data_IF_092682551408
#
_entry.id   IF_092682551408
#
_cell.length_a   1.000
_cell.length_b   1.000
_cell.length_c   1.000
_cell.angle_alpha   90.00
_cell.angle_beta   90.00
_cell.angle_gamma   90.00
#
_symmetry.space_group_name_H-M   'P 1'
#
loop_
_entity.id
_entity.type
_entity.pdbx_description
1 polymer ?
#
# COMPACT_ATOMS: atom_id res chain seq x y z
N UNK A 1 -6.86 -12.15 -9.67
CA UNK A 1 -7.55 -11.94 -8.75
C UNK A 1 -8.58 -12.64 -7.78
N UNK A 2 -9.23 -13.45 -8.89
CA UNK A 2 -10.09 -14.10 -8.12
C UNK A 2 -9.77 -15.58 -7.57
N UNK A 3 -8.72 -15.75 -7.78
CA UNK A 3 -8.05 -16.97 -6.74
C UNK A 3 -7.92 -16.49 -5.10
N UNK A 4 -8.10 -15.09 -4.76
CA UNK A 4 -8.10 -14.70 -3.59
C UNK A 4 -8.94 -14.48 -3.20
N UNK A 5 -10.37 -15.08 -3.72
CA UNK A 5 -11.22 -14.81 -2.64
C UNK A 5 -11.54 -16.28 -2.56
N UNK A 6 -10.68 -17.36 -3.00
CA UNK A 6 -10.89 -18.44 -2.66
C UNK A 6 -10.10 -18.80 -1.21
N UNK A 7 -10.29 -19.77 -0.88
CA UNK A 7 -9.69 -20.20 0.65
C UNK A 7 -8.44 -19.57 0.75
N UNK A 8 -7.58 -18.77 1.64
CA UNK A 8 -6.73 -18.34 1.96
C UNK A 8 -5.37 -19.20 2.32
N UNK A 9 -4.21 -19.39 1.70
CA UNK A 9 -2.97 -20.30 2.51
C UNK A 9 -2.41 -19.47 3.11
N UNK A 10 -3.11 -19.41 4.59
CA UNK A 10 -1.99 -19.37 5.72
C UNK A 10 -0.62 -19.32 5.70
N UNK A 11 -0.67 -20.38 5.27
CA UNK A 11 0.87 -20.87 5.24
C UNK A 11 1.65 -20.34 4.08
N UNK A 12 1.34 -19.81 3.50
CA UNK A 12 1.60 -19.46 1.76
C UNK A 12 3.21 -18.56 1.81
N UNK A 13 4.10 -18.90 1.07
CA UNK A 13 5.30 -18.74 1.36
C UNK A 13 5.35 -16.95 1.26
N UNK A 14 6.28 -16.32 2.10
CA UNK A 14 6.42 -14.70 2.22
C UNK A 14 6.05 -14.23 0.96
N UNK A 15 5.34 -12.81 0.82
CA UNK A 15 5.03 -11.50 0.02
C UNK A 15 3.68 -12.57 -0.92
N UNK A 16 3.32 -13.71 -0.58
CA UNK A 16 1.80 -14.20 -1.36
C UNK A 16 0.85 -14.03 -0.24
N UNK A 17 -0.27 -13.79 -0.58
CA UNK A 17 -1.42 -13.65 0.45
C UNK A 17 -2.10 -14.43 1.09
N UNK A 18 -2.11 -14.22 2.60
CA UNK A 18 -2.06 -15.04 3.63
C UNK A 18 -3.94 -15.18 3.96
N UNK A 19 -4.18 -14.20 3.52
CA UNK A 19 -5.97 -13.68 3.77
C UNK A 19 -6.57 -13.07 2.83
N UNK A 20 -7.85 -13.47 2.82
CA UNK A 20 -9.05 -13.44 1.82
C UNK A 20 -9.45 -12.15 1.41
N UNK A 21 -9.12 -11.53 0.58
CA UNK A 21 -10.51 -10.12 0.25
C UNK A 21 -11.73 -10.60 -0.57
N UNK A 22 -12.55 -9.35 -0.95
CA UNK A 22 -13.85 -9.45 -1.00
C UNK A 22 -13.62 -8.79 -2.29
N UNK A 23 -15.14 -9.27 -3.36
CA UNK A 23 -15.46 -8.59 -4.66
C UNK A 23 -15.20 -6.96 -4.46
N UNK A 24 -15.57 -6.18 -3.45
CA UNK A 24 -15.04 -4.58 -3.18
C UNK A 24 -13.97 -4.31 -3.45
N UNK A 25 -13.01 -4.88 -3.05
CA UNK A 25 -11.36 -5.22 -2.78
C UNK A 25 -10.79 -5.43 -4.41
N UNK A 26 -11.30 -6.05 -5.20
CA UNK A 26 -11.33 -6.40 -6.97
C UNK A 26 -11.56 -5.58 -7.35
N UNK A 27 -12.82 -4.88 -6.96
CA UNK A 27 -13.30 -4.09 -8.01
C UNK A 27 -12.46 -2.85 -7.62
N UNK A 28 -11.91 -2.72 -6.91
CA UNK A 28 -10.96 -1.11 -6.41
C UNK A 28 -9.79 -1.59 -6.99
N UNK A 29 -8.59 -2.67 -6.64
CA UNK A 29 -7.92 -3.04 -7.86
C UNK A 29 -7.83 -2.85 -8.93
N UNK A 30 -9.06 -3.40 -9.91
CA UNK A 30 -9.17 -3.62 -11.26
C UNK A 30 -9.50 -2.16 -11.49
N UNK A 31 -10.28 -0.81 -10.78
CA UNK A 31 -10.65 0.17 -11.63
C UNK A 31 -9.52 0.86 -11.40
N UNK A 32 -8.24 0.73 -10.42
CA UNK A 32 -7.03 1.47 -10.55
C UNK A 32 -6.40 1.12 -11.74
N UNK A 33 -6.56 -0.02 -11.53
CA UNK A 33 -5.18 -0.82 -12.98
C UNK A 33 -5.77 -0.47 -14.12
N UNK A 34 -7.00 -0.45 -14.45
CA UNK A 34 -7.54 -0.80 -15.53
C UNK A 34 -8.47 0.61 -16.06
N UNK A 35 -8.66 1.45 -15.32
CA UNK A 35 -9.81 3.05 -15.67
C UNK A 35 -8.29 3.83 -15.04
N UNK A 36 -7.62 3.97 -14.27
CA UNK A 36 -6.79 4.94 -13.22
C UNK A 36 -4.87 4.57 -14.40
N UNK A 37 -4.91 3.47 -14.83
CA UNK A 37 -3.78 3.21 -14.90
C UNK A 37 -2.49 2.85 -14.15
N UNK A 38 -2.92 2.72 -12.73
CA UNK A 38 -2.03 2.03 -11.89
C UNK A 38 -1.55 3.47 -10.71
N UNK A 39 -2.43 4.99 -11.44
CA UNK A 39 -2.05 5.97 -10.90
C UNK A 39 -3.22 6.76 -10.48
N UNK A 40 -3.81 6.73 -8.87
CA UNK A 40 -4.95 7.45 -8.84
C UNK A 40 -5.54 7.06 -7.18
N UNK A 41 -6.52 7.85 -6.76
CA UNK A 41 -7.13 7.39 -5.20
C UNK A 41 -7.86 6.62 -5.60
N UNK A 42 -8.72 5.75 -4.26
CA UNK A 42 -9.27 4.93 -4.64
C UNK A 42 -10.17 5.49 -3.42
N UNK A 43 -11.87 4.97 -3.51
CA UNK A 43 -12.57 5.63 -1.83
C UNK A 43 -11.83 4.33 -1.01
N UNK A 44 -11.85 4.72 0.36
CA UNK A 44 -11.43 3.84 1.70
C UNK A 44 -12.41 2.96 1.36
N UNK A 45 -11.97 1.73 2.10
CA UNK A 45 -12.71 0.62 2.45
C UNK A 45 -13.16 0.48 3.56
N UNK A 46 -13.54 1.70 4.07
CA UNK A 46 -13.56 2.20 5.75
C UNK A 46 -13.23 2.11 6.71
N UNK A 47 -12.09 1.28 7.19
CA UNK A 47 -11.41 0.93 8.16
C UNK A 47 -9.22 1.40 7.43
N UNK A 48 -8.92 1.77 8.13
CA UNK A 48 -7.36 1.62 7.78
C UNK A 48 -6.63 0.04 7.80
N UNK A 49 -7.75 -1.49 8.65
CA UNK A 49 -7.11 -2.94 8.48
C UNK A 49 -7.86 -2.74 7.31
N UNK A 50 -8.94 -2.80 6.61
CA UNK A 50 -8.95 -3.23 4.99
C UNK A 50 -8.63 -2.74 4.28
N UNK A 51 -7.72 -1.22 4.37
CA UNK A 51 -7.14 -0.41 3.12
C UNK A 51 -5.84 -1.54 2.94
N UNK A 52 -5.08 -1.90 4.45
CA UNK A 52 -3.86 -2.21 4.20
C UNK A 52 -3.89 -3.83 3.76
N UNK A 53 -5.38 -4.39 3.97
CA UNK A 53 -5.67 -6.07 3.01
C UNK A 53 -5.57 -5.91 1.83
N UNK A 54 -6.26 -4.89 1.47
CA UNK A 54 -6.84 -4.50 -0.14
C UNK A 54 -4.83 -3.92 -0.89
N UNK A 55 -3.86 -3.10 -0.02
CA UNK A 55 -3.05 -2.90 -0.22
C UNK A 55 -2.00 -4.42 -0.30
N UNK A 56 -2.38 -5.09 0.31
CA UNK A 56 -1.65 -6.72 0.42
C UNK A 56 -1.80 -7.17 -0.80
N UNK A 57 -2.70 -7.27 -1.31
CA UNK A 57 -3.04 -8.07 -2.64
C UNK A 57 -2.71 -7.59 -3.35
N UNK A 58 -2.15 -6.01 -3.62
CA UNK A 58 -1.78 -5.19 -4.21
C UNK A 58 -0.21 -6.14 -4.50
N UNK A 59 0.43 -5.66 -3.57
CA UNK A 59 1.41 -5.69 -3.40
C UNK A 59 2.14 -7.53 -3.77
N UNK A 60 0.99 -8.69 -3.52
CA UNK A 60 1.31 -9.51 -3.91
C UNK A 60 1.32 -10.10 -5.03
N UNK A 61 0.46 -8.81 -5.78
CA UNK A 61 0.03 -9.03 -8.13
C UNK A 61 1.36 -8.55 -8.41
N UNK A 62 1.60 -7.16 -8.11
CA UNK A 62 3.24 -6.46 -8.04
C UNK A 62 4.52 -7.34 -8.21
N UNK A 63 4.43 -8.20 -6.99
CA UNK A 63 5.63 -9.19 -6.65
C UNK A 63 5.73 -10.15 -7.77
N UNK A 64 4.69 -10.80 -8.03
CA UNK A 64 4.14 -11.73 -9.69
C UNK A 64 4.64 -11.03 -10.70
N UNK A 65 4.64 -9.35 -10.67
CA UNK A 65 4.97 -9.19 -12.23
C UNK A 65 6.35 -8.31 -12.08
N UNK A 66 6.73 -7.96 -10.99
CA UNK A 66 8.08 -7.79 -11.39
C UNK A 66 9.09 -7.95 -10.48
N UNK A 67 8.81 -9.33 -9.69
CA UNK A 67 9.97 -9.90 -9.22
C UNK A 67 10.28 -8.47 -7.41
N UNK A 68 11.60 -8.92 -7.78
CA UNK A 68 12.63 -8.06 -6.60
C UNK A 68 12.83 -6.86 -7.18
N UNK A 69 12.32 -6.61 -8.49
CA UNK A 69 12.23 -5.63 -9.24
C UNK A 69 11.60 -4.26 -8.75
N UNK A 70 11.15 -3.99 -7.58
CA UNK A 70 10.08 -3.27 -6.93
C UNK A 70 10.19 -3.15 -5.46
N UNK A 71 10.11 -1.88 -5.14
CA UNK A 71 9.99 -1.88 -3.14
C UNK A 71 8.50 -0.90 -3.15
N UNK A 72 7.98 -0.97 -2.27
CA UNK A 72 6.49 -1.10 -1.66
C UNK A 72 6.91 0.34 -0.57
N UNK A 73 6.69 1.85 -0.95
CA UNK A 73 6.44 2.77 0.13
C UNK A 73 5.07 3.11 0.50
N UNK A 74 5.26 3.08 1.75
CA UNK A 74 4.09 3.73 2.32
C UNK A 74 4.36 4.78 2.96
N UNK A 75 3.31 5.47 2.89
CA UNK A 75 3.13 7.08 3.36
C UNK A 75 2.14 7.17 4.28
N UNK A 76 2.22 7.13 5.72
CA UNK A 76 1.15 7.25 6.87
C UNK A 76 2.04 8.37 8.27
N UNK A 77 0.56 8.85 8.66
CA UNK A 77 1.32 10.39 9.26
C UNK A 77 1.13 9.80 10.83
N UNK A 78 2.59 9.42 11.56
CA UNK A 78 2.26 9.15 12.86
C UNK A 78 2.75 7.58 13.31
N UNK A 79 3.42 7.58 14.57
CA UNK A 79 3.97 6.22 14.45
C UNK A 79 2.78 4.86 15.00
N UNK A 80 2.12 5.58 15.17
CA UNK A 80 0.76 4.68 15.19
C UNK A 80 0.14 3.85 13.87
N UNK A 81 -0.06 4.77 13.12
CA UNK A 81 -0.60 4.47 11.86
C UNK A 81 0.62 3.70 10.75
N UNK A 82 1.79 4.30 11.46
CA UNK A 82 2.69 3.22 10.42
C UNK A 82 3.05 2.01 11.38
N UNK A 83 2.69 1.66 12.70
CA UNK A 83 2.62 0.74 13.32
C UNK A 83 1.54 -0.04 12.75
N UNK A 84 0.54 -0.28 12.00
CA UNK A 84 -0.77 -0.46 12.04
C UNK A 84 -1.08 -1.04 10.27
N UNK A 85 0.03 -0.39 9.73
CA UNK A 85 0.49 -0.74 8.30
C UNK A 85 1.25 -1.83 8.33
N UNK A 86 2.25 -1.68 9.39
CA UNK A 86 3.32 -2.78 9.38
C UNK A 86 2.81 -4.24 9.96
N UNK A 87 1.74 -3.99 11.31
CA UNK A 87 1.46 -5.24 11.74
C UNK A 87 0.63 -6.15 10.32
N UNK A 88 -0.25 -5.13 9.72
CA UNK A 88 -1.15 -5.73 9.30
C UNK A 88 -0.40 -6.23 7.17
N UNK A 89 0.42 -5.92 7.05
CA UNK A 89 0.97 -6.09 6.14
C UNK A 89 1.82 -7.61 6.43
N UNK A 90 2.59 -7.31 7.49
CA UNK A 90 3.53 -8.71 8.29
C UNK A 90 2.34 -10.20 8.18
N UNK A 91 1.36 -9.13 8.73
CA UNK A 91 0.05 -10.89 8.82
C UNK A 91 -0.63 -11.38 7.31
N UNK A 92 -0.88 -10.17 6.78
CA UNK A 92 -1.21 -10.62 5.00
C UNK A 92 -0.11 -11.06 4.79
N UNK A 93 0.96 -10.65 4.32
CA UNK A 93 1.85 -11.39 3.52
C UNK A 93 3.10 -12.25 3.86
N UNK A 94 2.88 -12.51 5.45
CA UNK A 94 4.05 -13.49 5.97
C UNK A 94 5.42 -12.70 6.48
N UNK A 95 5.44 -11.37 6.35
CA UNK A 95 6.60 -11.04 6.46
C UNK A 95 7.10 -10.91 8.08
N UNK A 96 8.69 -10.46 8.19
CA UNK A 96 9.29 -10.57 9.21
C UNK A 96 9.51 -8.95 9.29
N UNK A 97 10.46 -9.01 10.47
CA UNK A 97 10.82 -7.81 10.42
C UNK A 97 12.08 -6.72 9.71
N UNK A 98 12.94 -7.99 8.97
CA UNK A 98 13.77 -7.96 7.82
C UNK A 98 13.08 -7.09 6.40
N UNK A 99 11.71 -7.39 6.60
CA UNK A 99 11.23 -7.18 5.42
C UNK A 99 11.27 -5.95 5.28
N UNK A 100 11.12 -4.69 6.60
CA UNK A 100 10.77 -3.17 6.27
C UNK A 100 12.78 -2.94 6.72
N UNK A 101 12.62 -1.96 5.51
CA UNK A 101 13.59 -1.08 6.00
C UNK A 101 14.41 -0.20 4.54
N UNK A 102 15.37 0.27 5.09
CA UNK A 102 15.47 1.21 3.77
C UNK A 102 15.94 0.40 2.51
N UNK A 103 16.36 -1.18 3.15
CA UNK A 103 16.93 -2.03 1.83
C UNK A 103 16.32 -2.62 1.42
N UNK A 104 15.11 -3.36 1.58
CA UNK A 104 14.03 -4.56 2.02
C UNK A 104 12.91 -3.86 1.11
N UNK A 105 12.11 -4.74 1.19
CA UNK A 105 10.66 -4.87 0.27
C UNK A 105 9.99 -3.37 0.30
N UNK A 106 9.38 -3.37 1.67
CA UNK A 106 8.84 -2.35 2.19
C UNK A 106 9.32 -1.50 3.35
N UNK A 107 8.83 0.04 2.80
CA UNK A 107 9.81 1.32 3.67
C UNK A 107 8.22 1.92 3.94
N UNK A 108 8.20 2.11 5.26
CA UNK A 108 7.32 3.13 5.97
C UNK A 108 7.87 4.63 5.99
N UNK A 109 7.13 5.68 5.46
CA UNK A 109 7.57 7.08 5.77
C UNK A 109 6.33 7.51 5.93
N UNK A 110 6.79 8.62 7.55
CA UNK A 110 5.70 10.09 7.66
C UNK A 110 5.56 10.74 6.49
N UNK A 111 6.53 11.66 6.42
CA UNK A 111 7.06 12.61 5.46
C UNK A 111 7.07 12.50 3.78
N UNK A 112 6.12 12.88 3.54
CA UNK A 112 6.37 13.06 2.05
C UNK A 112 7.98 13.32 1.18
N UNK A 113 8.51 13.71 1.98
CA UNK A 113 9.49 14.27 1.39
C UNK A 113 10.60 13.09 1.40
N UNK A 114 10.84 12.56 2.25
CA UNK A 114 11.48 11.21 1.82
C UNK A 114 11.20 10.20 1.61
N UNK A 115 9.78 10.16 1.34
CA UNK A 115 9.46 9.01 0.34
C UNK A 115 9.68 8.85 -1.09
N UNK A 116 9.56 10.90 -1.60
CA UNK A 116 10.01 10.84 -2.83
C UNK A 116 11.21 10.55 -3.28
N UNK A 117 12.76 11.06 -2.39
CA UNK A 117 13.23 10.92 -2.42
C UNK A 117 14.02 9.39 -2.68
N UNK A 118 13.31 8.74 -1.79
CA UNK A 118 13.44 6.93 -2.21
C UNK A 118 13.12 6.47 -2.86
N UNK A 119 11.86 7.11 -3.88
CA UNK A 119 11.49 6.96 -5.10
C UNK A 119 12.09 6.96 -6.12
N UNK A 120 12.82 7.94 -6.35
CA UNK A 120 13.64 8.72 -7.20
C UNK A 120 15.01 7.99 -6.96
N UNK A 121 15.29 7.53 -6.53
CA UNK A 121 16.53 6.57 -5.82
C UNK A 121 16.47 5.56 -6.60
N UNK A 122 15.36 4.84 -6.45
CA UNK A 122 14.61 3.63 -7.11
C UNK A 122 14.76 3.34 -8.62
N UNK A 123 13.82 4.66 -9.33
CA UNK A 123 14.15 4.68 -10.47
C UNK A 123 15.26 4.89 -11.25
N UNK A 124 16.06 5.84 -10.70
CA UNK A 124 17.91 5.77 -11.18
C UNK A 124 18.14 4.00 -10.93
N UNK A 125 17.74 3.39 -10.62
CA UNK A 125 18.65 2.26 -10.30
C UNK A 125 17.51 1.05 -11.05
N UNK A 126 16.50 1.45 -11.95
CA UNK A 126 15.28 0.93 -12.55
C UNK A 126 14.77 0.03 -12.25
N UNK A 127 14.63 0.36 -10.79
CA UNK A 127 13.32 -0.12 -9.84
C UNK A 127 12.06 0.18 -9.65
N UNK A 128 11.24 -0.28 -9.48
CA UNK A 128 9.54 0.23 -9.46
C UNK A 128 9.18 1.18 -8.37
N UNK A 129 8.97 1.91 -8.05
CA UNK A 129 8.65 2.19 -6.55
C UNK A 129 6.95 2.03 -6.55
N UNK A 130 6.00 1.24 -5.93
CA UNK A 130 4.72 1.39 -5.85
C UNK A 130 4.47 1.94 -4.55
N UNK A 131 4.03 2.94 -4.23
CA UNK A 131 3.48 3.75 -3.91
C UNK A 131 1.70 3.86 -2.81
N UNK A 132 2.05 3.73 -1.82
CA UNK A 132 0.97 3.18 -0.74
C UNK A 132 0.41 4.72 -0.09
N UNK A 133 -0.88 5.23 -0.05
CA UNK A 133 -0.84 6.81 0.43
C UNK A 133 -2.19 6.16 1.76
N UNK A 134 -1.56 6.35 2.92
CA UNK A 134 -3.00 5.93 3.62
C UNK A 134 -4.35 6.96 3.91
N UNK A 135 -5.40 6.78 4.62
CA UNK A 135 -6.54 7.67 4.24
C UNK A 135 -6.71 8.93 4.52
N UNK A 136 -5.82 8.50 5.69
CA UNK A 136 -5.89 9.99 6.94
C UNK A 136 -5.15 10.97 6.01
N UNK A 137 -4.34 10.66 5.43
CA UNK A 137 -3.64 11.90 4.64
C UNK A 137 -4.50 12.88 4.22
N UNK A 138 -4.22 14.03 4.21
CA UNK A 138 -5.37 15.23 3.86
C UNK A 138 -5.02 15.49 2.00
N UNK A 139 -4.09 15.01 1.84
CA UNK A 139 -3.62 15.52 0.59
C UNK A 139 -2.48 14.73 0.07
N UNK A 140 -2.30 14.36 -1.39
CA UNK A 140 -1.52 14.27 -1.80
C UNK A 140 -0.42 15.02 -2.81
N UNK A 141 1.15 15.02 -2.05
CA UNK A 141 2.25 15.98 -2.58
C UNK A 141 2.06 15.40 -3.98
N UNK A 142 2.25 16.62 -4.55
CA UNK A 142 2.46 16.84 -6.06
C UNK A 142 3.67 15.86 -6.94
N UNK A 143 4.94 16.00 -6.59
CA UNK A 143 5.96 15.23 -6.29
C UNK A 143 5.49 13.84 -6.73
N UNK A 144 4.97 13.55 -5.64
CA UNK A 144 4.42 11.61 -5.31
C UNK A 144 3.68 11.57 -6.90
N UNK A 145 2.99 12.24 -7.08
CA UNK A 145 1.96 12.15 -8.36
C UNK A 145 2.41 11.68 -9.96
N UNK A 146 3.77 12.32 -10.08
CA UNK A 146 4.56 12.03 -11.07
C UNK A 146 5.07 10.51 -11.53
N UNK A 147 4.86 9.78 -10.10
CA UNK A 147 5.69 8.18 -10.23
C UNK A 147 4.32 7.46 -10.81
N UNK A 148 5.17 6.02 -11.70
CA UNK A 148 4.03 5.51 -12.52
C UNK A 148 3.32 4.45 -11.46
N UNK A 149 3.24 3.79 -10.60
CA UNK A 149 2.54 3.28 -9.73
C UNK A 149 1.99 4.38 -7.82
N UNK A 150 0.83 4.50 -8.07
CA UNK A 150 0.96 5.40 -6.84
C UNK A 150 -0.68 4.76 -6.13
N UNK A 151 -1.22 4.19 -5.36
CA UNK A 151 -2.66 4.55 -4.81
C UNK A 151 -2.47 5.11 -3.92
N UNK A 152 -3.07 5.66 -3.63
CA UNK A 152 -3.95 6.61 -2.79
C UNK A 152 -5.20 6.42 -1.96
N UNK A 153 -5.91 6.43 -0.30
CA UNK A 153 -7.38 6.07 -0.17
C UNK A 153 -7.66 6.94 0.27
N UNK A 154 -8.57 7.61 -0.71
CA UNK A 154 -9.46 8.57 -0.06
C UNK A 154 -10.41 8.80 1.33
N UNK A 155 -10.21 9.34 2.21
CA UNK A 155 -10.64 9.42 3.73
C UNK A 155 -12.16 9.00 3.55
N UNK A 156 -12.44 8.15 4.31
CA UNK A 156 -14.07 8.76 4.62
C UNK A 156 -14.04 9.21 5.58
N UNK A 157 -16.03 9.60 5.75
CA UNK A 157 -15.82 10.88 6.76
C UNK A 157 -15.26 10.31 8.19
N UNK A 158 -15.52 9.18 9.07
CA UNK A 158 -15.23 8.65 10.09
C UNK A 158 -13.71 8.36 10.32
N UNK A 159 -13.14 8.47 9.28
CA UNK A 159 -11.84 8.40 9.08
C UNK A 159 -11.35 10.15 8.94
N UNK A 160 -11.58 10.84 8.61
CA UNK A 160 -11.25 12.58 8.54
C UNK A 160 -11.72 13.03 10.35
N UNK A 161 -12.41 12.62 11.03
CA UNK A 161 -12.40 13.03 12.18
C UNK A 161 -11.69 12.86 13.06
N UNK A 162 -10.82 11.53 12.83
CA UNK A 162 -9.28 11.46 13.88
C UNK A 162 -8.25 12.62 13.64
N UNK A 163 -8.40 12.81 12.53
CA UNK A 163 -7.26 14.32 12.29
C UNK A 163 -8.07 15.87 12.37
N UNK A 164 -9.15 15.47 12.80
CA UNK A 164 -9.81 17.05 13.41
C UNK A 164 -10.06 16.87 14.76
N UNK A 165 -9.64 15.94 15.33
CA UNK A 165 -9.73 15.73 17.14
C UNK A 165 -8.39 15.88 17.27
N UNK A 166 -7.09 16.03 16.29
CA UNK A 166 -6.20 16.75 17.05
C UNK A 166 -5.66 17.87 16.46
N UNK A 167 -6.97 18.69 16.05
CA UNK A 167 -6.87 20.00 15.99
C UNK A 167 -7.36 21.19 16.92
#
# INVERSE_FOLDING_TARGET
>A
LERFLKQPDVYADPWNLRRSIDAKDIALLEDWFFNQGGRGAQPSRGTRPRNILASAALIAIIGELYGDQFQCLVLAGGPERLGEWRRGLQDALGLGREDFGPSSGIVLFERPEALVERADRLEERGEVPLILIDAAERSVDIPVLQFPLWLAFAAGPGERLDDDDLL
#
